data_IF_156712917946
#
_entry.id   IF_156712917946
#
_cell.length_a   1.000
_cell.length_b   1.000
_cell.length_c   1.000
_cell.angle_alpha   90.00
_cell.angle_beta   90.00
_cell.angle_gamma   90.00
#
_symmetry.space_group_name_H-M   'P 1'
#
loop_
_entity.id
_entity.type
_entity.pdbx_description
1 polymer ?
#
# COMPACT_ATOMS: atom_id res chain seq x y z
N UNK A 1 3.16 -22.07 4.77
CA UNK A 1 3.95 -21.01 5.40
C UNK A 1 4.38 -20.92 7.21
N UNK A 2 5.25 -20.18 7.16
CA UNK A 2 5.68 -19.91 8.38
C UNK A 2 5.22 -18.86 9.10
N UNK A 3 5.16 -18.60 10.68
CA UNK A 3 5.55 -17.40 11.60
C UNK A 3 6.88 -16.76 11.00
N UNK A 4 7.01 -16.05 11.31
CA UNK A 4 8.31 -15.04 11.06
C UNK A 4 8.43 -14.44 12.04
N UNK A 5 9.45 -13.70 12.88
CA UNK A 5 10.34 -13.04 14.11
C UNK A 5 9.57 -11.29 13.84
N UNK A 6 9.38 -11.12 12.68
CA UNK A 6 8.78 -9.41 12.61
C UNK A 6 7.58 -9.38 11.90
N UNK A 7 6.74 -10.69 11.57
CA UNK A 7 5.44 -10.81 11.19
C UNK A 7 4.29 -10.13 11.55
N UNK A 8 4.22 -9.01 11.01
CA UNK A 8 2.78 -8.02 11.83
C UNK A 8 1.60 -9.06 11.94
N UNK A 9 1.18 -10.22 11.12
CA UNK A 9 0.30 -10.93 10.91
C UNK A 9 1.06 -12.21 11.09
N UNK A 10 -0.07 -13.51 12.16
CA UNK A 10 0.22 -15.02 11.81
C UNK A 10 0.27 -16.05 10.95
N UNK A 11 1.21 -16.48 10.53
CA UNK A 11 0.96 -17.25 9.47
C UNK A 11 -0.34 -17.74 8.94
N UNK A 12 -1.04 -17.59 9.70
CA UNK A 12 -2.71 -18.27 9.44
C UNK A 12 -3.26 -17.19 8.53
N UNK A 13 -3.00 -16.32 8.70
CA UNK A 13 -3.61 -14.97 8.12
C UNK A 13 -2.93 -15.15 6.73
N UNK A 14 -1.36 -15.39 6.52
CA UNK A 14 -1.41 -15.12 4.87
C UNK A 14 -1.72 -16.88 4.41
N UNK A 15 -2.08 -17.89 4.69
CA UNK A 15 -2.64 -18.82 4.16
C UNK A 15 -3.71 -18.99 3.93
N UNK A 16 -4.26 -18.42 4.75
CA UNK A 16 -5.87 -18.05 4.38
C UNK A 16 -6.28 -16.87 3.22
N UNK A 17 -5.24 -15.75 3.05
CA UNK A 17 -4.86 -14.72 1.82
C UNK A 17 -4.42 -15.72 0.72
N UNK A 18 -3.22 -16.59 0.82
CA UNK A 18 -3.05 -17.22 -0.40
C UNK A 18 -4.48 -18.72 -0.71
N UNK A 19 -4.97 -19.16 -0.03
CA UNK A 19 -6.24 -19.91 -0.22
C UNK A 19 -7.15 -19.34 -0.97
N UNK A 20 -7.86 -17.74 -0.78
CA UNK A 20 -8.37 -16.82 -1.61
C UNK A 20 -8.08 -16.56 -3.03
N UNK A 21 -6.29 -16.60 -3.22
CA UNK A 21 -5.98 -16.21 -4.35
C UNK A 21 -6.05 -17.63 -5.41
N UNK A 22 -4.84 -18.48 -4.84
CA UNK A 22 -5.60 -19.36 -5.52
C UNK A 22 -6.75 -20.38 -5.97
N UNK A 23 -8.20 -19.71 -5.38
CA UNK A 23 -9.22 -20.05 -5.76
C UNK A 23 -9.68 -19.49 -7.08
N UNK A 24 -9.20 -17.91 -7.26
CA UNK A 24 -9.52 -17.32 -8.10
C UNK A 24 -8.62 -17.81 -9.28
N UNK A 25 -7.44 -17.85 -9.12
CA UNK A 25 -6.74 -18.32 -10.19
C UNK A 25 -7.22 -19.86 -10.79
N UNK A 26 -7.40 -20.49 -10.08
CA UNK A 26 -8.26 -21.77 -10.55
C UNK A 26 -9.06 -21.52 -11.47
N UNK A 27 -10.36 -20.60 -10.94
CA UNK A 27 -11.60 -20.08 -11.72
C UNK A 27 -10.94 -19.39 -13.12
N UNK A 28 -10.25 -18.94 -12.76
CA UNK A 28 -9.67 -18.09 -14.13
C UNK A 28 -8.58 -18.81 -15.32
N UNK A 29 -8.07 -19.76 -14.69
CA UNK A 29 -7.42 -21.28 -15.51
C UNK A 29 -5.73 -20.18 -15.55
N UNK A 30 -5.52 -19.03 -14.27
CA UNK A 30 -4.17 -18.60 -14.60
C UNK A 30 -3.21 -19.62 -13.81
N UNK A 31 -2.35 -20.21 -14.10
CA UNK A 31 -1.27 -21.31 -13.51
C UNK A 31 -0.38 -21.01 -12.80
N UNK A 32 -0.08 -19.12 -12.62
CA UNK A 32 0.89 -19.13 -12.09
C UNK A 32 0.75 -17.17 -11.59
N UNK A 33 0.83 -16.69 -10.60
CA UNK A 33 0.74 -15.31 -10.37
C UNK A 33 2.53 -14.35 -10.36
N UNK A 34 3.05 -13.21 -11.07
CA UNK A 34 4.08 -12.80 -10.46
C UNK A 34 4.01 -11.53 -9.93
N UNK A 35 4.04 -10.81 -8.43
CA UNK A 35 4.12 -10.21 -7.90
C UNK A 35 5.11 -9.24 -7.49
N UNK A 36 5.16 -7.85 -8.05
CA UNK A 36 6.33 -7.11 -7.83
C UNK A 36 5.90 -5.81 -7.05
N UNK A 37 4.89 -5.60 -7.12
CA UNK A 37 4.60 -4.50 -6.14
C UNK A 37 4.32 -4.94 -4.60
N UNK A 38 5.02 -4.03 -3.75
CA UNK A 38 5.15 -3.92 -2.12
C UNK A 38 3.98 -4.16 -1.93
N UNK A 39 2.98 -3.39 -1.90
CA UNK A 39 1.71 -3.77 -1.43
C UNK A 39 1.11 -5.25 -2.03
N UNK A 40 1.31 -6.13 -2.88
CA UNK A 40 0.73 -7.29 -3.43
C UNK A 40 1.96 -8.25 -2.88
N UNK A 41 3.00 -8.00 -2.42
CA UNK A 41 3.88 -8.93 -2.28
C UNK A 41 3.74 -9.18 -0.54
N UNK A 42 3.49 -8.15 0.13
CA UNK A 42 3.36 -7.67 1.61
C UNK A 42 2.07 -8.37 1.90
N UNK A 43 1.00 -8.24 1.07
CA UNK A 43 -0.34 -8.80 1.50
C UNK A 43 -0.89 -10.29 1.52
N UNK A 44 -0.25 -10.97 0.83
CA UNK A 44 0.34 -12.43 0.25
C UNK A 44 1.66 -13.17 1.14
N UNK A 45 2.62 -12.48 1.15
CA UNK A 45 3.44 -12.84 2.32
C UNK A 45 4.15 -12.61 3.11
N UNK A 46 3.55 -11.26 3.72
CA UNK A 46 4.50 -10.48 4.87
C UNK A 46 5.99 -9.89 4.79
N UNK A 47 5.81 -9.87 3.60
CA UNK A 47 7.44 -9.40 2.88
C UNK A 47 7.80 -8.10 3.22
N UNK A 48 8.40 -7.18 3.84
CA UNK A 48 8.44 -5.80 4.54
C UNK A 48 10.12 -5.83 4.26
N UNK A 49 10.16 -4.28 3.46
CA UNK A 49 11.91 -4.20 3.18
C UNK A 49 11.50 -2.14 3.02
N UNK A 50 12.36 -1.81 3.33
CA UNK A 50 12.80 -0.34 3.36
C UNK A 50 13.26 -0.05 2.04
N UNK A 51 13.72 -0.95 1.20
CA UNK A 51 14.40 -0.44 -0.21
C UNK A 51 12.94 -0.61 -1.20
N UNK A 52 11.74 -0.75 -0.97
CA UNK A 52 10.85 -0.24 -1.88
C UNK A 52 10.13 1.31 -1.61
N UNK A 53 10.29 2.31 -0.44
CA UNK A 53 10.68 2.96 -0.19
C UNK A 53 11.57 4.18 -0.98
N UNK A 54 12.55 3.72 -1.63
CA UNK A 54 13.87 4.23 -2.06
C UNK A 54 13.55 4.42 -3.67
N UNK A 55 12.49 3.69 -4.23
CA UNK A 55 11.70 3.64 -5.61
C UNK A 55 13.09 3.35 -6.69
N UNK A 56 14.29 2.71 -6.05
CA UNK A 56 15.95 2.68 -6.93
C UNK A 56 15.70 0.89 -7.22
N UNK A 57 15.29 -0.04 -6.76
CA UNK A 57 15.12 -1.21 -7.07
C UNK A 57 14.14 -1.74 -6.47
N UNK A 58 13.55 -3.26 -7.13
CA UNK A 58 12.59 -4.01 -6.01
C UNK A 58 13.46 -5.01 -5.65
N UNK A 59 13.07 -5.09 -4.38
CA UNK A 59 13.86 -5.99 -2.90
C UNK A 59 13.24 -7.51 -3.27
N UNK A 60 12.34 -7.70 -3.76
CA UNK A 60 11.68 -8.81 -3.80
C UNK A 60 10.77 -9.11 -5.08
N UNK A 61 10.39 -10.38 -5.60
CA UNK A 61 8.95 -10.83 -6.31
C UNK A 61 8.40 -11.97 -5.83
N UNK A 62 7.19 -11.87 -5.37
CA UNK A 62 6.52 -12.41 -4.83
C UNK A 62 6.00 -13.84 -6.12
N UNK A 63 6.15 -14.81 -6.12
CA UNK A 63 5.82 -16.20 -7.17
C UNK A 63 4.60 -16.87 -6.50
N UNK A 64 3.57 -17.26 -6.88
CA UNK A 64 2.13 -17.81 -6.00
C UNK A 64 2.37 -18.61 -7.77
N UNK A 65 1.98 -20.45 -7.49
CA UNK A 65 1.22 -21.28 -8.30
C UNK A 65 0.02 -21.81 -7.81
N UNK A 66 -0.80 -21.96 -8.80
CA UNK A 66 -2.03 -22.56 -8.52
C UNK A 66 -2.68 -23.66 -7.72
N UNK A 67 -1.13 -24.20 -7.27
CA UNK A 67 -1.34 -25.52 -6.67
C UNK A 67 -0.82 -24.82 -4.66
N UNK A 68 -0.91 -23.49 -4.49
CA UNK A 68 0.13 -22.92 -3.45
C UNK A 68 0.92 -22.79 -3.01
N UNK A 69 1.79 -22.94 -3.99
CA UNK A 69 3.07 -23.35 -3.69
C UNK A 69 3.32 -21.41 -3.94
N UNK A 70 4.64 -21.21 -3.37
CA UNK A 70 5.20 -19.46 -3.30
C UNK A 70 6.74 -19.64 -3.08
N UNK A 71 6.81 -18.88 -3.95
CA UNK A 71 8.33 -18.51 -3.74
C UNK A 71 8.78 -16.77 -3.82
N UNK A 72 9.87 -16.45 -3.08
CA UNK A 72 10.50 -15.17 -3.48
C UNK A 72 11.41 -14.84 -3.95
N UNK A 73 11.72 -14.30 -5.25
CA UNK A 73 13.67 -14.31 -5.90
C UNK A 73 13.71 -12.77 -5.13
N UNK A 74 14.67 -12.52 -5.08
CA UNK A 74 15.36 -11.65 -4.13
C UNK A 74 17.07 -11.44 -4.34
N UNK A 75 17.66 -10.52 -3.48
CA UNK A 75 19.20 -10.49 -3.52
C UNK A 75 19.56 -11.28 -2.44
N UNK A 76 21.05 -11.31 -2.42
CA UNK A 76 21.71 -11.69 -1.08
C UNK A 76 21.56 -11.31 0.07
N UNK A 77 21.00 -9.56 -0.26
CA UNK A 77 20.96 -9.36 1.12
C UNK A 77 19.46 -9.18 1.72
N UNK A 78 18.75 -9.09 0.62
CA UNK A 78 17.24 -9.37 0.69
C UNK A 78 16.82 -10.82 1.52
N UNK A 79 17.58 -11.93 1.03
CA UNK A 79 17.50 -13.15 1.85
C UNK A 79 17.04 -13.19 3.04
N UNK A 80 17.97 -12.25 3.92
CA UNK A 80 17.70 -11.98 5.55
C UNK A 80 16.54 -11.34 5.57
N UNK A 81 16.41 -10.70 5.22
CA UNK A 81 14.85 -10.07 5.31
C UNK A 81 13.87 -10.65 4.97
N UNK A 82 13.60 -11.46 4.29
CA UNK A 82 12.67 -12.02 4.00
C UNK A 82 12.71 -13.37 5.22
N UNK A 83 13.21 -13.74 5.39
CA UNK A 83 13.55 -15.04 5.89
C UNK A 83 12.77 -14.28 7.61
N UNK A 84 12.97 -12.75 8.33
CA UNK A 84 12.24 -12.41 9.22
C UNK A 84 11.11 -11.60 9.20
N UNK A 85 11.04 -11.22 8.18
CA UNK A 85 9.58 -10.40 7.44
C UNK A 85 8.46 -11.63 6.96
N UNK A 86 8.91 -12.24 6.22
CA UNK A 86 7.72 -13.18 5.59
C UNK A 86 7.46 -14.95 6.12
N UNK A 87 6.14 -15.02 5.12
CA UNK A 87 5.93 -16.15 5.76
C UNK A 87 5.91 -17.18 4.89
N UNK A 88 6.84 -17.12 3.37
CA UNK A 88 7.21 -17.72 2.40
C UNK A 88 8.67 -18.44 3.37
N UNK A 89 8.38 -19.27 2.81
CA UNK A 89 9.87 -20.61 3.05
C UNK A 89 11.28 -20.83 1.78
N UNK A 90 10.40 -20.71 0.47
CA UNK A 90 11.11 -20.81 -0.55
C UNK A 90 11.85 -19.37 -1.08
N UNK A 91 12.92 -18.87 -0.69
CA UNK A 91 14.04 -17.91 -1.07
C UNK A 91 14.80 -18.05 -2.27
N UNK A 92 14.58 -17.66 -2.93
CA UNK A 92 15.34 -17.80 -4.55
C UNK A 92 16.47 -16.47 -4.80
N UNK A 93 17.22 -16.89 -4.50
CA UNK A 93 18.55 -15.78 -4.77
C UNK A 93 19.32 -15.66 -5.73
N UNK A 94 19.03 -14.60 -6.85
CA UNK A 94 19.38 -14.27 -7.84
C UNK A 94 20.81 -13.49 -8.05
N UNK A 95 21.60 -13.47 -8.81
CA UNK A 95 23.22 -13.28 -8.75
C UNK A 95 24.06 -14.24 -8.24
N UNK A 96 23.84 -15.64 -8.30
CA UNK A 96 23.96 -16.89 -7.90
C UNK A 96 24.26 -17.79 -9.18
N UNK A 97 25.16 -18.69 -8.61
CA UNK A 97 25.59 -19.55 -10.11
C UNK A 97 24.23 -20.81 -9.92
N UNK A 98 23.16 -20.57 -8.91
CA UNK A 98 21.72 -21.75 -9.65
C UNK A 98 21.28 -20.33 -10.17
N UNK A 99 21.05 -19.03 -9.73
CA UNK A 99 19.92 -18.13 -10.33
C UNK A 99 20.82 -16.64 -10.90
N UNK A 100 21.32 -16.99 -12.31
CA UNK A 100 22.60 -16.35 -12.59
C UNK A 100 21.86 -14.48 -12.80
N UNK A 101 20.40 -14.66 -13.49
CA UNK A 101 19.73 -13.23 -13.19
C UNK A 101 18.82 -13.67 -12.78
N UNK A 102 17.75 -12.22 -12.34
CA UNK A 102 16.61 -12.18 -11.74
C UNK A 102 15.26 -12.94 -12.35
N UNK A 103 15.11 -12.83 -13.57
CA UNK A 103 14.45 -13.64 -14.23
C UNK A 103 14.21 -15.18 -14.40
N UNK A 104 15.57 -15.62 -14.32
CA UNK A 104 15.78 -16.89 -14.09
C UNK A 104 15.51 -17.82 -12.33
N UNK A 105 15.55 -16.71 -11.84
CA UNK A 105 14.79 -16.54 -9.89
C UNK A 105 13.41 -16.48 -9.93
N UNK A 106 13.10 -15.82 -10.80
CA UNK A 106 11.43 -15.90 -10.56
C UNK A 106 10.64 -16.88 -11.52
N UNK A 107 11.35 -17.31 -12.78
CA UNK A 107 10.48 -18.26 -13.45
C UNK A 107 10.49 -19.94 -13.23
N UNK A 108 11.44 -20.14 -12.04
CA UNK A 108 12.76 -21.43 -11.42
C UNK A 108 11.40 -22.04 -10.92
N UNK A 109 10.27 -21.19 -10.37
CA UNK A 109 8.96 -22.11 -9.62
C UNK A 109 8.23 -22.43 -10.39
N UNK A 110 7.80 -21.70 -11.33
CA UNK A 110 6.95 -21.73 -12.81
C UNK A 110 7.59 -22.94 -14.06
N UNK A 111 9.11 -23.22 -13.89
CA UNK A 111 9.86 -24.52 -14.26
C UNK A 111 9.50 -25.81 -13.67
N UNK A 112 9.81 -25.62 -12.62
CA UNK A 112 9.59 -26.88 -11.24
C UNK A 112 7.83 -27.59 -11.12
N UNK A 113 7.00 -26.34 -11.81
CA UNK A 113 5.71 -26.99 -11.65
C UNK A 113 5.12 -26.90 -12.84
N UNK A 114 5.69 -26.89 -14.15
CA UNK A 114 5.50 -27.39 -15.33
C UNK A 114 4.30 -25.77 -15.38
N UNK A 115 4.54 -24.77 -15.20
CA UNK A 115 3.26 -23.56 -15.12
C UNK A 115 4.15 -22.91 -16.46
N UNK A 116 5.43 -22.42 -17.28
CA UNK A 116 6.13 -21.81 -17.96
C UNK A 116 4.84 -21.08 -19.61
N UNK A 117 4.32 -22.88 -20.15
CA UNK A 117 3.43 -22.84 -21.10
C UNK A 117 2.29 -22.10 -21.03
N UNK A 118 2.00 -21.93 -19.73
CA UNK A 118 0.41 -21.26 -19.23
C UNK A 118 0.14 -20.11 -19.18
N UNK A 119 -1.01 -20.00 -18.51
CA UNK A 119 -1.43 -18.37 -18.37
C UNK A 119 -1.16 -17.93 -17.34
N UNK A 120 0.02 -16.69 -17.19
CA UNK A 120 0.32 -16.25 -15.92
C UNK A 120 0.29 -14.85 -15.46
N UNK A 121 -0.17 -14.51 -14.83
CA UNK A 121 -1.14 -13.59 -14.36
C UNK A 121 0.23 -12.27 -13.46
N UNK A 122 -0.28 -11.38 -13.91
CA UNK A 122 0.64 -10.09 -14.24
C UNK A 122 -0.26 -8.83 -13.32
N UNK A 123 0.56 -7.90 -13.16
CA UNK A 123 0.01 -6.92 -12.17
C UNK A 123 -0.36 -5.59 -13.15
N UNK A 124 -0.92 -5.78 -14.74
CA UNK A 124 -1.00 -5.01 -15.35
C UNK A 124 -2.11 -3.66 -15.33
N UNK A 125 -3.74 -4.23 -14.89
CA UNK A 125 -4.48 -3.45 -14.66
C UNK A 125 -4.38 -2.29 -13.69
N UNK A 126 -5.57 -1.67 -13.91
CA UNK A 126 -6.08 -0.52 -12.63
C UNK A 126 -5.59 -0.54 -11.52
N UNK A 127 -5.38 0.60 -10.57
CA UNK A 127 -4.38 -0.03 -9.64
C UNK A 127 -3.20 -0.64 -9.27
N UNK A 128 -2.82 -1.09 -10.37
CA UNK A 128 -1.78 -2.03 -10.27
C UNK A 128 -0.26 -1.63 -11.27
N UNK A 129 0.20 -1.87 -11.10
CA UNK A 129 1.64 -1.57 -12.28
C UNK A 129 3.26 -2.75 -11.74
N UNK A 130 3.66 -3.08 -12.84
CA UNK A 130 5.01 -3.55 -12.48
C UNK A 130 6.09 -3.12 -12.21
N UNK A 131 6.40 -3.14 -10.70
CA UNK A 131 7.79 -2.63 -10.08
C UNK A 131 9.14 -3.16 -10.36
N UNK A 132 9.35 -3.10 -11.68
CA UNK A 132 10.87 -3.72 -12.29
C UNK A 132 11.20 -2.53 -13.45
N UNK A 133 12.88 -2.72 -13.18
CA UNK A 133 13.06 -1.81 -14.23
C UNK A 133 12.81 -2.10 -15.25
N UNK A 134 13.03 -1.44 -16.98
CA UNK A 134 13.03 -1.97 -18.06
C UNK A 134 13.47 -3.47 -18.50
N UNK A 135 14.99 -3.51 -18.26
CA UNK A 135 16.04 -4.65 -18.30
C UNK A 135 15.53 -5.80 -17.91
N UNK A 136 15.04 -5.75 -16.23
CA UNK A 136 14.05 -6.70 -15.32
C UNK A 136 12.80 -7.01 -16.67
N UNK A 137 12.31 -6.09 -16.80
CA UNK A 137 10.89 -6.25 -17.40
C UNK A 137 11.14 -7.33 -19.04
N UNK A 138 12.22 -6.87 -19.41
CA UNK A 138 12.36 -7.52 -20.84
C UNK A 138 12.98 -8.84 -20.33
N UNK A 139 14.01 -8.88 -19.66
CA UNK A 139 14.35 -10.16 -19.21
C UNK A 139 13.47 -11.47 -18.65
N UNK A 140 12.01 -10.89 -18.14
CA UNK A 140 11.53 -11.59 -17.55
C UNK A 140 10.14 -12.06 -18.88
N UNK A 141 10.03 -11.54 -19.39
CA UNK A 141 9.05 -11.27 -20.92
C UNK A 141 9.90 -12.66 -21.51
N UNK A 142 11.08 -12.84 -21.94
CA UNK A 142 12.13 -13.15 -22.65
C UNK A 142 12.10 -14.65 -21.91
N UNK A 143 12.17 -14.79 -20.61
CA UNK A 143 11.72 -15.97 -19.96
C UNK A 143 10.64 -16.62 -20.24
N UNK A 144 9.53 -16.17 -20.20
CA UNK A 144 8.13 -16.45 -20.73
C UNK A 144 7.27 -16.22 -21.69
N UNK A 145 8.34 -16.33 -23.00
CA UNK A 145 7.97 -16.21 -23.77
C UNK A 145 7.11 -16.89 -24.76
N UNK A 146 7.13 -18.40 -23.62
CA UNK A 146 5.63 -19.43 -24.24
C UNK A 146 4.82 -19.60 -23.22
N UNK A 147 4.61 -18.55 -22.63
CA UNK A 147 3.36 -18.20 -21.80
C UNK A 147 2.39 -17.41 -22.39
N UNK A 148 1.23 -17.09 -21.78
CA UNK A 148 0.18 -16.59 -22.00
C UNK A 148 0.03 -15.83 -20.69
N UNK A 149 0.58 -14.16 -21.26
CA UNK A 149 0.41 -13.01 -19.96
C UNK A 149 -0.80 -12.53 -19.89
N UNK A 150 -0.97 -12.38 -18.66
CA UNK A 150 -2.87 -11.87 -18.34
C UNK A 150 -2.92 -10.78 -17.47
N UNK A 151 -3.86 -10.12 -17.16
CA UNK A 151 -3.71 -9.12 -16.90
C UNK A 151 -4.50 -9.84 -14.79
N UNK A 152 -3.90 -9.69 -13.79
CA UNK A 152 -4.26 -10.11 -12.60
C UNK A 152 -5.09 -9.18 -11.84
N UNK A 153 -5.45 -8.17 -12.23
CA UNK A 153 -5.89 -6.69 -11.45
C UNK A 153 -7.48 -7.37 -10.92
N UNK A 154 -8.25 -8.30 -11.46
CA UNK A 154 -9.54 -8.43 -10.90
C UNK A 154 -9.69 -9.35 -9.79
N UNK A 155 -8.53 -10.97 -9.91
CA UNK A 155 -8.39 -11.74 -9.26
C UNK A 155 -7.71 -10.75 -7.81
N UNK A 156 -6.95 -9.79 -7.64
CA UNK A 156 -6.22 -9.60 -6.72
C UNK A 156 -7.32 -8.79 -6.20
N UNK A 157 -8.05 -8.01 -6.24
CA UNK A 157 -9.20 -6.64 -6.51
C UNK A 157 -10.21 -7.78 -5.75
N UNK A 158 -10.28 -8.78 -6.59
CA UNK A 158 -11.47 -9.75 -5.81
C UNK A 158 -11.19 -10.02 -4.20
N UNK A 159 -9.96 -10.47 -4.17
CA UNK A 159 -9.31 -10.82 -2.61
C UNK A 159 -8.95 -10.21 -1.77
N UNK A 160 -8.25 -8.86 -2.18
CA UNK A 160 -7.75 -7.36 -1.16
C UNK A 160 -8.77 -6.55 -0.41
N UNK A 161 -10.68 -6.91 -1.14
CA UNK A 161 -11.68 -5.56 -1.16
C UNK A 161 -11.92 -5.89 -0.37
N UNK A 162 -12.22 -7.32 0.49
CA UNK A 162 -12.97 -8.04 1.66
C UNK A 162 -11.54 -7.84 2.45
N UNK A 163 -12.32 -7.01 3.47
CA UNK A 163 -10.69 -7.26 4.82
C UNK A 163 -10.95 -8.41 5.29
N UNK A 164 -10.07 -8.56 5.88
CA UNK A 164 -9.92 -9.76 7.51
C UNK A 164 -10.50 -8.83 8.57
N UNK A 165 -10.44 -9.49 9.67
CA UNK A 165 -10.73 -8.84 10.96
C UNK A 165 -9.53 -8.42 11.36
N UNK A 166 -8.33 -8.48 10.63
CA UNK A 166 -7.46 -8.70 11.40
C UNK A 166 -6.78 -7.03 10.58
N UNK A 167 -7.07 -6.81 9.34
CA UNK A 167 -6.87 -6.22 8.67
C UNK A 167 -7.58 -4.75 8.89
N UNK A 168 -9.10 -5.23 9.29
CA UNK A 168 -10.17 -4.43 9.82
C UNK A 168 -9.32 -3.03 11.21
N UNK A 169 -8.43 -4.46 11.98
CA UNK A 169 -8.65 -3.32 13.30
C UNK A 169 -6.84 -2.79 12.84
N UNK A 170 -5.84 -3.14 12.23
CA UNK A 170 -5.32 -2.21 11.57
C UNK A 170 -5.62 -1.30 10.90
N UNK A 171 -6.41 -0.83 9.75
CA UNK A 171 -6.87 -0.06 9.68
C UNK A 171 -8.19 0.73 10.49
N UNK A 172 -8.58 0.18 11.61
CA UNK A 172 -9.05 1.28 12.71
C UNK A 172 -8.11 2.11 13.13
N UNK A 173 -6.61 1.27 13.51
CA UNK A 173 -5.84 2.03 14.07
C UNK A 173 -5.25 2.89 13.71
N UNK A 174 -5.08 3.03 12.39
CA UNK A 174 -4.39 3.80 11.16
C UNK A 174 -5.54 4.89 11.46
N UNK A 175 -7.00 4.92 11.31
CA UNK A 175 -7.71 6.07 11.54
C UNK A 175 -7.93 6.55 12.76
N UNK A 176 -7.77 5.93 13.72
CA UNK A 176 -7.49 6.72 15.18
C UNK A 176 -6.10 7.46 15.53
N UNK A 177 -5.18 6.66 14.95
CA UNK A 177 -3.97 8.24 15.01
C UNK A 177 -4.15 9.00 14.16
N UNK A 178 -4.44 8.71 12.64
CA UNK A 178 -5.01 9.87 11.92
C UNK A 178 -5.50 11.47 12.78
N UNK A 179 -7.24 10.68 13.09
CA UNK A 179 -7.81 11.99 13.62
C UNK A 179 -7.12 12.15 14.87
N UNK A 180 -6.79 11.79 15.92
CA UNK A 180 -5.74 12.49 17.11
C UNK A 180 -4.64 13.41 16.46
N UNK A 181 -4.21 13.13 15.55
CA UNK A 181 -2.89 13.53 14.81
C UNK A 181 -3.49 14.80 14.17
N UNK A 182 -4.42 15.00 13.39
CA UNK A 182 -4.92 16.34 12.63
C UNK A 182 -5.61 16.73 13.97
N UNK A 183 -6.17 16.48 15.01
CA UNK A 183 -6.79 17.50 16.10
C UNK A 183 -5.81 17.43 16.87
N UNK A 184 -4.90 17.06 17.36
CA UNK A 184 -3.90 17.81 18.07
C UNK A 184 -2.89 18.41 17.02
N UNK A 185 -2.34 18.83 15.72
CA UNK A 185 -1.91 19.56 14.81
C UNK A 185 -2.95 21.10 15.11
N UNK A 186 -4.60 20.62 14.65
CA UNK A 186 -5.54 21.98 14.77
C UNK A 186 -4.68 22.53 16.39
N UNK A 187 -5.13 21.74 17.17
CA UNK A 187 -5.00 22.34 18.88
C UNK A 187 -3.90 23.27 18.84
N UNK A 188 -2.50 23.08 18.15
CA UNK A 188 -1.64 23.71 18.45
C UNK A 188 -1.64 24.76 17.31
N UNK A 189 -2.31 24.91 15.87
CA UNK A 189 -1.99 26.18 15.17
C UNK A 189 -2.41 27.53 15.37
N UNK A 190 -1.67 28.36 15.06
CA UNK A 190 -2.11 29.48 15.27
C UNK A 190 -1.81 30.84 13.54
N UNK A 191 -2.34 31.44 14.01
CA UNK A 191 -2.14 32.54 12.74
C UNK A 191 -0.68 33.04 12.19
N UNK A 192 -0.93 33.06 11.40
CA UNK A 192 0.63 33.32 10.85
C UNK A 192 1.54 31.85 10.79
N UNK A 193 1.47 30.59 11.27
CA UNK A 193 1.83 29.32 10.82
C UNK A 193 1.14 29.02 9.54
N UNK A 194 2.60 28.16 8.82
CA UNK A 194 2.33 27.79 7.60
C UNK A 194 1.87 26.18 7.32
N UNK A 195 1.26 26.22 5.86
CA UNK A 195 0.73 24.43 6.07
C UNK A 195 1.83 23.46 6.44
N UNK A 196 2.84 24.42 5.84
CA UNK A 196 4.01 23.10 6.16
C UNK A 196 4.28 22.47 7.92
N UNK A 197 4.38 24.24 8.73
CA UNK A 197 4.37 23.70 10.43
C UNK A 197 3.00 23.30 10.59
N UNK A 198 2.29 23.32 10.02
CA UNK A 198 0.91 22.45 11.04
C UNK A 198 0.95 20.97 10.02
N UNK A 199 1.57 20.49 8.91
CA UNK A 199 2.18 19.02 8.63
C UNK A 199 3.22 18.59 9.62
N UNK A 200 4.20 19.42 9.65
CA UNK A 200 5.43 18.90 10.49
C UNK A 200 4.69 18.80 11.85
N UNK A 201 3.83 19.22 12.60
CA UNK A 201 3.00 19.13 14.00
C UNK A 201 2.46 18.36 13.89
N UNK A 202 1.47 17.43 12.71
CA UNK A 202 0.61 16.23 12.65
C UNK A 202 1.64 15.10 12.21
N UNK A 203 2.67 15.17 11.40
CA UNK A 203 3.26 14.30 11.44
C UNK A 203 4.23 13.57 12.78
N UNK A 204 4.37 15.06 13.92
CA UNK A 204 4.93 14.35 14.88
C UNK A 204 4.22 13.60 15.87
N UNK A 205 2.88 14.38 15.96
CA UNK A 205 1.35 13.18 16.55
C UNK A 205 1.60 11.90 16.00
N UNK A 206 1.44 11.94 15.12
CA UNK A 206 1.48 10.20 13.91
C UNK A 206 2.62 9.27 14.27
N UNK A 207 3.61 9.86 14.40
CA UNK A 207 4.81 9.14 14.73
C UNK A 207 5.11 8.65 16.52
N UNK A 208 4.35 9.98 17.53
CA UNK A 208 4.42 9.78 18.89
C UNK A 208 3.43 8.43 18.89
N UNK A 209 1.52 8.47 18.05
CA UNK A 209 0.93 7.41 18.21
C UNK A 209 1.13 6.38 17.74
N UNK A 210 2.37 6.27 17.09
CA UNK A 210 2.99 4.58 16.94
C UNK A 210 2.83 4.30 15.33
N UNK A 211 2.67 5.35 14.19
CA UNK A 211 2.36 5.19 12.88
C UNK A 211 4.14 4.91 12.53
N UNK A 212 3.75 4.05 11.29
CA UNK A 212 5.23 3.65 10.57
C UNK A 212 5.66 4.61 9.72
N UNK A 213 4.96 4.61 8.81
CA UNK A 213 5.28 5.97 8.07
C UNK A 213 3.53 6.97 7.49
N UNK A 214 4.15 7.70 6.96
CA UNK A 214 2.78 8.75 6.40
C UNK A 214 3.27 9.17 5.04
N UNK A 215 2.29 9.73 4.11
CA UNK A 215 2.43 10.32 3.08
C UNK A 215 2.42 12.17 3.17
N UNK A 216 2.75 12.78 2.82
CA UNK A 216 3.08 14.06 2.73
C UNK A 216 1.42 14.67 2.87
N UNK A 217 1.07 15.32 3.64
CA UNK A 217 -0.64 15.49 3.71
C UNK A 217 -0.78 16.67 2.63
N UNK A 218 -2.06 16.50 2.21
CA UNK A 218 -2.60 17.37 1.44
C UNK A 218 -2.98 18.60 2.30
N UNK A 219 -2.39 19.53 2.60
CA UNK A 219 -2.97 20.46 3.25
C UNK A 219 -2.78 22.18 2.53
N UNK A 220 -3.96 22.37 2.59
CA UNK A 220 -4.54 23.46 2.20
C UNK A 220 -5.19 24.51 2.39
N UNK A 221 -4.59 26.40 2.75
CA UNK A 221 -5.55 27.14 3.24
C UNK A 221 -5.61 28.14 2.48
N UNK A 222 -6.49 28.91 2.51
CA UNK A 222 -6.82 30.09 1.38
C UNK A 222 -7.64 29.77 0.17
N UNK A 223 -8.70 30.34 -0.04
CA UNK A 223 -9.57 30.40 -1.25
C UNK A 223 -8.73 29.92 -2.59
N UNK A 224 -7.86 30.80 -2.79
CA UNK A 224 -6.46 30.13 -3.57
C UNK A 224 -5.84 29.05 -3.70
N UNK A 225 -6.13 28.56 -2.84
CA UNK A 225 -5.58 27.11 -2.66
C UNK A 225 -6.30 26.17 -2.41
N UNK A 226 -7.60 26.39 -3.06
CA UNK A 226 -9.01 25.17 -3.10
C UNK A 226 -8.34 24.00 -3.98
N UNK A 227 -8.49 25.16 -5.20
CA UNK A 227 -8.57 24.51 -7.07
C UNK A 227 -7.35 23.92 -7.31
N UNK A 228 -6.00 24.35 -6.36
CA UNK A 228 -4.82 22.54 -6.03
C UNK A 228 -5.22 21.21 -5.90
N UNK A 229 -5.88 20.49 -6.35
CA UNK A 229 -5.43 19.28 -6.40
C UNK A 229 -4.44 18.60 -5.88
N UNK A 230 -4.05 17.97 -4.99
CA UNK A 230 -2.66 17.33 -4.92
C UNK A 230 -1.34 17.84 -5.00
N UNK A 231 -1.89 19.28 -3.93
CA UNK A 231 -0.43 20.30 -4.12
C UNK A 231 0.18 19.43 -2.40
N UNK A 232 1.50 20.02 -2.60
CA UNK A 232 1.84 19.62 -0.92
C UNK A 232 1.79 20.82 -0.63
N UNK A 233 1.93 20.92 1.12
CA UNK A 233 1.76 21.60 1.85
C UNK A 233 3.39 23.01 1.33
N UNK A 234 2.50 24.27 1.56
CA UNK A 234 3.13 25.47 0.79
C UNK A 234 3.79 26.39 2.50
N UNK A 235 4.62 26.97 2.16
CA UNK A 235 5.00 28.05 3.34
C UNK A 235 4.59 29.83 3.09
N UNK A 236 3.29 29.32 2.59
CA UNK A 236 2.20 30.68 2.92
C UNK A 236 2.15 30.71 4.32
N UNK A 237 2.01 31.60 4.87
CA UNK A 237 1.57 31.72 6.68
C UNK A 237 -0.14 31.46 6.45
N UNK A 238 -0.90 31.04 6.87
CA UNK A 238 -2.18 30.55 7.32
C UNK A 238 -2.48 31.73 8.03
N UNK A 239 -4.02 32.64 7.58
CA UNK A 239 -4.63 34.00 7.68
C UNK A 239 -5.84 33.38 8.36
N UNK A 240 -6.43 34.52 9.39
CA UNK A 240 -7.41 34.37 10.51
C UNK A 240 -8.56 34.04 9.33
N UNK A 241 -9.48 33.23 9.72
CA UNK A 241 -10.75 33.28 8.97
C UNK A 241 -10.55 32.17 7.66
N UNK A 242 -9.24 31.66 7.61
CA UNK A 242 -9.26 31.23 6.05
C UNK A 242 -9.56 29.72 6.43
N UNK A 243 -10.48 29.10 5.75
CA UNK A 243 -10.16 27.55 6.01
C UNK A 243 -9.25 26.73 5.17
N UNK A 244 -9.37 25.46 6.16
CA UNK A 244 -7.90 24.38 6.38
C UNK A 244 -8.08 23.43 6.06
N UNK A 245 -8.41 22.65 5.54
CA UNK A 245 -8.17 21.68 4.82
C UNK A 245 -6.74 20.67 4.95
N UNK A 246 -7.16 19.53 5.67
CA UNK A 246 -5.98 18.50 5.67
C UNK A 246 -6.63 17.05 5.42
N UNK A 247 -6.06 16.53 4.19
CA UNK A 247 -6.14 15.61 3.39
C UNK A 247 -5.32 14.09 3.49
N UNK A 248 -5.38 13.13 3.83
CA UNK A 248 -4.40 12.26 3.62
C UNK A 248 -4.31 11.62 5.28
N UNK A 249 -3.31 10.43 5.53
CA UNK A 249 -3.05 9.96 6.67
C UNK A 249 -1.95 8.98 7.05
N UNK A 250 -1.40 8.38 7.90
CA UNK A 250 -0.34 7.53 8.27
C UNK A 250 -1.32 5.94 7.81
N UNK A 251 0.43 5.20 7.67
CA UNK A 251 0.07 3.74 7.76
C UNK A 251 0.41 3.00 9.34
N UNK A 252 -0.21 1.97 9.41
CA UNK A 252 -0.28 1.36 10.50
C UNK A 252 -0.50 -0.13 10.33
N UNK A 253 1.02 -0.88 10.09
CA UNK A 253 0.72 -2.26 10.15
C UNK A 253 0.65 -2.16 8.52
N UNK A 254 1.21 -1.39 7.61
CA UNK A 254 1.08 -1.65 6.43
C UNK A 254 -0.04 -1.13 5.98
N UNK A 255 -0.98 -0.66 6.91
CA UNK A 255 -2.48 -0.46 6.64
C UNK A 255 -2.84 1.05 6.04
N UNK A 256 -3.05 1.96 5.37
CA UNK A 256 -2.98 3.45 5.09
C UNK A 256 -4.43 3.68 6.07
N UNK A 257 -4.88 4.53 6.65
CA UNK A 257 -5.77 5.33 6.56
C UNK A 257 -6.07 6.62 5.76
N UNK A 258 -7.41 7.26 5.34
CA UNK A 258 -7.63 8.23 4.15
C UNK A 258 -8.59 9.22 4.95
N UNK A 259 -8.55 10.44 5.05
CA UNK A 259 -8.90 11.14 6.09
C UNK A 259 -8.93 12.45 5.65
N UNK A 260 -10.19 13.84 5.59
CA UNK A 260 -10.21 14.47 5.44
C UNK A 260 -10.90 15.33 6.20
N UNK A 261 -9.93 16.64 7.16
CA UNK A 261 -10.42 17.24 7.90
C UNK A 261 -10.15 19.13 7.57
N UNK A 262 -11.65 19.42 7.96
CA UNK A 262 -10.98 21.14 7.98
C UNK A 262 -11.16 21.75 9.22
N UNK A 263 -11.08 22.71 9.75
CA UNK A 263 -10.57 23.80 10.41
C UNK A 263 -10.60 25.59 10.20
N UNK A 264 -10.98 26.16 10.97
CA UNK A 264 -10.79 27.73 10.82
C UNK A 264 -9.92 28.37 11.71
N UNK A 265 -9.28 29.19 11.66
CA UNK A 265 -8.11 29.68 12.81
C UNK A 265 -9.89 31.14 13.13
N UNK A 266 -9.78 30.83 14.68
CA UNK A 266 -10.81 31.93 14.98
C UNK A 266 -12.54 31.41 14.82
N UNK A 267 -13.48 32.19 14.76
CA UNK A 267 -14.68 32.24 14.48
C UNK A 267 -15.18 32.05 12.75
N UNK A 268 -15.78 30.62 12.62
CA UNK A 268 -16.21 30.41 11.03
C UNK A 268 -17.53 31.55 10.44
N UNK A 269 -17.54 32.14 9.70
CA UNK A 269 -18.41 33.04 9.14
C UNK A 269 -19.66 31.82 9.26
N UNK A 270 -21.22 32.34 9.37
CA UNK A 270 -22.45 31.52 8.93
C UNK A 270 -22.36 30.81 7.98
N UNK A 271 -21.48 31.21 6.62
CA UNK A 271 -21.95 30.38 5.71
C UNK A 271 -20.64 29.48 5.25
N UNK A 272 -19.51 29.49 6.17
CA UNK A 272 -18.66 29.18 6.26
C UNK A 272 -19.27 27.38 7.28
N UNK A 273 -20.07 27.89 8.12
CA UNK A 273 -20.63 26.70 9.15
C UNK A 273 -21.89 26.07 8.25
N UNK A 274 -22.50 26.87 7.44
CA UNK A 274 -23.69 25.86 6.39
C UNK A 274 -22.99 25.17 5.77
N UNK A 275 -21.76 25.78 4.70
CA UNK A 275 -21.13 24.81 3.74
C UNK A 275 -21.12 23.86 4.59
N UNK A 276 -19.96 23.53 5.59
CA UNK A 276 -19.60 22.40 6.35
C UNK A 276 -20.66 21.47 6.82
N UNK A 277 -21.92 22.04 7.33
CA UNK A 277 -23.02 21.47 7.83
C UNK A 277 -23.85 20.47 6.29
N UNK A 278 -23.51 21.19 5.42
CA UNK A 278 -24.03 20.62 3.81
C UNK A 278 -23.43 19.53 3.67
N UNK A 279 -21.57 19.76 3.59
CA UNK A 279 -20.93 18.53 3.59
C UNK A 279 -20.87 16.98 4.24
N UNK A 280 -20.88 17.54 5.26
CA UNK A 280 -21.16 16.66 6.98
C UNK A 280 -22.31 15.85 6.63
N UNK A 281 -23.71 16.27 6.30
CA UNK A 281 -25.03 15.57 5.95
C UNK A 281 -24.72 15.04 5.29
N UNK A 282 -24.14 15.60 4.05
CA UNK A 282 -23.73 14.87 2.44
C UNK A 282 -23.16 13.69 2.67
N UNK A 283 -22.21 14.01 3.63
CA UNK A 283 -20.83 12.53 4.11
C UNK A 283 -22.21 11.42 4.64
N UNK A 284 -22.24 11.44 5.94
CA UNK A 284 -23.43 10.65 6.62
C UNK A 284 -24.22 9.98 6.09
N UNK A 285 -25.37 10.37 5.06
CA UNK A 285 -26.24 9.63 4.43
C UNK A 285 -25.69 9.23 3.77
N UNK A 286 -24.46 9.25 3.09
CA UNK A 286 -22.97 8.32 2.02
C UNK A 286 -23.40 6.93 2.54
N UNK A 287 -22.88 7.36 3.98
CA UNK A 287 -22.18 6.13 5.20
C UNK A 287 -23.93 5.46 4.99
N UNK A 288 -24.65 5.77 5.42
CA UNK A 288 -26.07 4.96 5.81
C UNK A 288 -26.63 4.62 4.89
N UNK A 289 -26.24 5.15 3.48
CA UNK A 289 -26.91 4.35 2.25
C UNK A 289 -25.48 2.77 1.74
N UNK A 290 -24.42 2.75 2.18
CA UNK A 290 -23.93 1.91 2.60
C UNK A 290 -23.97 0.39 2.77
N UNK A 291 -24.81 -0.12 2.09
CA UNK A 291 -25.94 -1.61 2.75
C UNK A 291 -25.53 -2.73 2.15
#
# INVERSE_FOLDING_TARGET
MRDSLLSLFPAAEYEARLAKIVEQMQKNGVGALILTSDENTYYFSGFRSIVWCSKVSTPGVLVITDDGSTAIATTKGGAETVRVTSSVEDIRRFGTAEYPTYAQAIVSLLAEKGKLNGRVGMEFGTGHKIHLNYDMTQQLFAALKDATLVDAADMLWAVRSIKSPLEIQAIRKACDINCKGIERGFDRLRAGYTELELNSMIMEEYYRLGAESSLTLGIRAGAERYSQGNCPPSRRPIQPGEIILVDGGPSYDGYVSDIIREAVIGKPTDYQQEMFDVAREACYRGIDAMK
#
